data_IF_564762578573
#
_entry.id   IF_564762578573
#
_cell.length_a   1.000
_cell.length_b   1.000
_cell.length_c   1.000
_cell.angle_alpha   90.00
_cell.angle_beta   90.00
_cell.angle_gamma   90.00
#
_symmetry.space_group_name_H-M   'P 1'
#
loop_
_entity.id
_entity.type
_entity.pdbx_description
1 polymer ?
#
# COMPACT_ATOMS: atom_id res chain seq x y z
N UNK A 1 57.64 21.89 9.51
CA UNK A 1 57.08 22.35 8.49
C UNK A 1 56.60 21.31 7.53
N UNK A 2 55.78 20.93 7.13
CA UNK A 2 55.15 19.55 6.70
C UNK A 2 54.44 20.18 5.91
N UNK A 3 54.82 19.66 3.97
CA UNK A 3 53.64 19.95 3.14
C UNK A 3 52.71 19.56 2.96
N UNK A 4 51.70 19.96 3.41
CA UNK A 4 50.20 19.30 2.58
C UNK A 4 50.43 19.66 1.64
N UNK A 5 50.61 18.13 0.66
CA UNK A 5 49.60 17.70 -0.34
C UNK A 5 48.62 17.97 -1.05
N UNK A 6 47.80 18.53 -1.57
CA UNK A 6 46.73 18.97 -2.22
C UNK A 6 46.59 18.05 -3.45
N UNK A 7 45.97 16.39 -3.10
CA UNK A 7 45.53 15.39 -4.28
C UNK A 7 44.50 16.20 -5.21
N UNK A 8 45.19 16.21 -6.50
CA UNK A 8 44.07 16.83 -7.36
C UNK A 8 43.66 15.05 -8.05
N UNK A 9 42.16 15.11 -8.22
CA UNK A 9 41.53 14.17 -8.28
C UNK A 9 41.96 13.91 -9.91
N UNK A 10 41.71 12.18 -9.67
CA UNK A 10 42.36 11.57 -11.45
C UNK A 10 41.58 12.08 -12.07
N UNK A 11 41.75 11.76 -14.06
CA UNK A 11 40.74 11.87 -14.49
C UNK A 11 39.43 10.92 -14.57
N UNK A 12 39.97 9.85 -14.12
CA UNK A 12 39.00 8.43 -13.87
C UNK A 12 37.79 9.06 -12.42
N UNK A 13 38.04 9.79 -11.37
CA UNK A 13 37.20 10.09 -10.59
C UNK A 13 36.62 11.67 -11.10
N UNK A 14 36.69 12.34 -12.01
CA UNK A 14 36.09 13.47 -12.62
C UNK A 14 35.26 12.81 -14.02
N UNK A 15 35.25 11.97 -14.14
CA UNK A 15 34.58 10.70 -15.23
C UNK A 15 33.12 9.72 -14.70
N UNK A 16 33.87 9.62 -13.49
CA UNK A 16 33.01 9.46 -12.36
C UNK A 16 31.80 10.27 -11.79
N UNK A 17 32.09 11.16 -11.23
CA UNK A 17 31.75 12.45 -11.12
C UNK A 17 30.66 12.85 -12.42
N UNK A 18 30.98 12.90 -13.53
CA UNK A 18 30.10 13.36 -14.26
C UNK A 18 29.42 12.23 -14.95
N UNK A 19 29.42 11.00 -14.69
CA UNK A 19 28.45 10.38 -14.43
C UNK A 19 27.24 9.82 -13.46
N UNK A 20 27.57 10.31 -12.27
CA UNK A 20 27.24 10.67 -11.09
C UNK A 20 26.06 11.60 -11.02
N UNK A 21 26.58 12.74 -11.84
CA UNK A 21 25.59 14.38 -11.75
C UNK A 21 24.76 13.63 -13.23
N UNK A 22 25.23 13.08 -14.10
CA UNK A 22 24.13 12.38 -15.07
C UNK A 22 23.43 11.81 -14.66
N UNK A 23 23.08 11.43 -13.73
CA UNK A 23 21.62 10.80 -12.94
C UNK A 23 21.16 11.41 -11.85
N UNK A 24 21.54 12.53 -11.60
CA UNK A 24 20.57 13.11 -11.21
C UNK A 24 20.16 14.38 -12.37
N UNK A 25 18.99 14.20 -12.87
CA UNK A 25 17.99 15.00 -14.00
C UNK A 25 17.37 13.88 -14.84
N UNK A 26 16.89 12.69 -14.16
CA UNK A 26 15.84 12.72 -15.54
C UNK A 26 14.81 13.31 -15.01
N UNK A 27 14.49 14.05 -15.87
CA UNK A 27 13.40 15.18 -16.19
C UNK A 27 11.92 14.13 -16.21
N UNK A 28 11.62 14.86 -14.28
CA UNK A 28 10.01 14.33 -14.36
C UNK A 28 8.92 14.58 -15.26
N UNK A 29 8.93 13.31 -15.90
CA UNK A 29 7.93 13.45 -17.45
C UNK A 29 6.75 14.32 -16.67
N UNK A 30 5.93 15.24 -17.13
CA UNK A 30 4.88 15.92 -16.74
C UNK A 30 4.13 14.90 -16.86
N UNK A 31 3.31 14.91 -15.52
CA UNK A 31 1.79 13.92 -15.42
C UNK A 31 0.71 14.36 -15.60
N UNK A 32 -0.13 13.51 -16.69
CA UNK A 32 -1.24 13.45 -17.05
C UNK A 32 -2.38 12.77 -16.74
N UNK A 33 -3.88 13.45 -16.05
CA UNK A 33 -4.84 12.73 -15.32
C UNK A 33 -6.12 13.06 -16.55
N UNK A 34 -6.95 12.76 -16.05
CA UNK A 34 -8.65 12.60 -16.60
C UNK A 34 -8.72 14.17 -16.10
N UNK A 35 -9.61 15.00 -16.30
CA UNK A 35 -10.56 15.89 -15.96
C UNK A 35 -11.51 15.67 -14.91
N UNK A 36 -11.67 16.03 -13.89
CA UNK A 36 -12.91 15.84 -12.61
C UNK A 36 -13.91 15.90 -12.91
N UNK A 37 -14.96 15.77 -12.92
CA UNK A 37 -16.39 15.62 -13.37
C UNK A 37 -16.75 16.52 -12.40
N UNK A 38 -16.26 17.50 -11.48
CA UNK A 38 -16.70 18.23 -10.82
C UNK A 38 -17.29 19.93 -11.02
N UNK A 39 -16.98 20.24 -12.31
CA UNK A 39 -17.22 22.15 -12.42
C UNK A 39 -18.27 21.43 -13.55
N UNK A 40 -19.50 22.09 -13.12
CA UNK A 40 -20.48 21.92 -13.60
C UNK A 40 -20.52 22.67 -15.08
N UNK A 41 -19.67 22.29 -16.20
CA UNK A 41 -20.41 22.67 -17.36
C UNK A 41 -19.35 21.66 -18.32
N UNK A 42 -20.09 21.05 -19.75
CA UNK A 42 -19.97 19.81 -20.26
C UNK A 42 -18.54 20.10 -20.73
N UNK A 43 -17.42 20.94 -20.70
CA UNK A 43 -16.23 20.97 -21.92
C UNK A 43 -15.44 21.18 -21.07
N UNK A 44 -14.19 20.47 -20.89
CA UNK A 44 -12.87 20.46 -20.45
C UNK A 44 -12.25 21.49 -21.26
N UNK A 45 -11.49 22.44 -20.81
CA UNK A 45 -10.87 23.44 -21.46
C UNK A 45 -9.39 23.18 -21.43
N UNK A 46 -8.87 22.16 -21.42
CA UNK A 46 -7.48 21.80 -21.46
C UNK A 46 -7.10 21.88 -22.90
N UNK A 47 -5.50 22.36 -23.00
CA UNK A 47 -4.69 22.20 -24.05
C UNK A 47 -3.65 21.12 -24.11
N UNK A 48 -4.73 20.26 -23.26
CA UNK A 48 -3.79 18.43 -23.31
C UNK A 48 -4.45 17.63 -24.00
N UNK A 49 -4.15 16.24 -24.55
CA UNK A 49 -5.26 15.41 -25.17
C UNK A 49 -4.58 13.78 -24.82
N UNK A 50 -5.23 13.60 -23.99
CA UNK A 50 -4.42 11.36 -24.14
C UNK A 50 -5.25 11.48 -25.45
N UNK A 51 -4.59 10.38 -25.85
CA UNK A 51 -4.38 9.80 -27.47
C UNK A 51 -4.16 8.05 -27.44
N UNK A 52 -5.34 7.43 -27.30
CA UNK A 52 -5.13 6.25 -27.42
C UNK A 52 -5.12 5.57 -29.07
N UNK A 53 -4.02 4.40 -29.37
CA UNK A 53 -3.55 3.71 -30.51
C UNK A 53 -2.90 4.68 -30.67
N UNK A 54 -2.02 5.40 -30.69
CA UNK A 54 -0.87 6.28 -31.13
C UNK A 54 0.56 6.32 -30.28
N UNK A 55 1.60 5.81 -30.61
CA UNK A 55 2.64 5.97 -30.03
C UNK A 55 3.61 4.96 -30.21
N UNK A 56 4.98 4.64 -30.53
CA UNK A 56 5.90 4.40 -30.99
C UNK A 56 5.64 2.53 -30.78
N UNK A 57 5.06 2.30 -30.12
CA UNK A 57 4.68 0.35 -29.77
C UNK A 57 3.60 0.22 -30.88
N UNK A 58 3.04 1.10 -31.41
CA UNK A 58 1.94 0.77 -32.50
C UNK A 58 2.69 1.16 -33.85
N UNK A 59 3.90 1.49 -33.62
CA UNK A 59 4.90 2.24 -35.26
C UNK A 59 4.69 3.23 -35.68
N UNK A 60 4.39 4.78 -34.34
CA UNK A 60 4.52 5.90 -34.93
C UNK A 60 5.25 5.93 -33.76
N UNK A 61 5.95 7.56 -34.24
CA UNK A 61 7.24 8.30 -33.69
C UNK A 61 6.72 9.85 -33.37
N UNK A 62 7.66 9.84 -31.97
CA UNK A 62 6.22 11.30 -31.15
C UNK A 62 6.53 12.41 -32.68
N UNK A 63 7.35 12.55 -33.00
CA UNK A 63 7.93 13.75 -34.21
C UNK A 63 6.60 13.45 -35.53
N UNK A 64 6.13 12.31 -35.91
CA UNK A 64 4.94 11.81 -36.97
C UNK A 64 3.32 12.15 -36.51
N UNK A 65 3.64 11.91 -35.20
CA UNK A 65 2.18 11.93 -34.47
C UNK A 65 2.54 13.90 -33.88
N UNK A 66 3.01 14.83 -33.90
CA UNK A 66 3.57 16.15 -33.20
C UNK A 66 3.15 16.60 -35.05
N UNK A 67 3.64 15.85 -35.93
CA UNK A 67 3.36 16.58 -37.35
C UNK A 67 1.61 16.77 -37.85
N UNK A 68 1.01 15.86 -37.26
CA UNK A 68 -0.24 15.54 -37.73
C UNK A 68 -0.87 16.43 -36.66
N UNK A 69 -0.73 16.61 -35.59
CA UNK A 69 -1.55 17.44 -34.80
C UNK A 69 -1.04 18.88 -34.85
N UNK A 70 -0.17 19.20 -35.25
CA UNK A 70 0.23 20.16 -35.80
C UNK A 70 -0.84 21.48 -36.38
N UNK A 71 -1.29 20.55 -37.51
CA UNK A 71 -2.36 21.22 -38.37
C UNK A 71 -3.41 21.95 -37.47
N UNK A 72 -3.80 21.60 -36.51
CA UNK A 72 -5.09 21.97 -35.55
C UNK A 72 -4.45 23.01 -34.45
N UNK A 73 -3.24 23.43 -34.35
CA UNK A 73 -2.69 24.64 -33.77
C UNK A 73 -1.03 23.88 -33.20
N UNK A 74 -0.69 25.00 -32.46
CA UNK A 74 1.47 24.74 -31.63
C UNK A 74 1.30 24.27 -31.15
N UNK A 75 2.06 22.81 -30.89
CA UNK A 75 2.12 21.32 -30.47
C UNK A 75 3.43 21.75 -29.39
N UNK A 76 3.19 22.11 -28.12
CA UNK A 76 4.62 21.92 -26.89
C UNK A 76 5.28 21.03 -27.28
N UNK A 77 4.53 19.66 -27.43
CA UNK A 77 5.30 18.68 -27.21
C UNK A 77 4.56 17.14 -27.11
N UNK A 78 4.63 16.37 -27.39
CA UNK A 78 4.77 14.79 -27.26
C UNK A 78 4.78 14.03 -26.46
N UNK A 79 4.30 13.07 -25.12
CA UNK A 79 5.02 12.66 -24.40
C UNK A 79 4.11 11.02 -24.27
N UNK A 80 4.73 10.02 -23.90
CA UNK A 80 4.31 8.64 -23.59
C UNK A 80 3.05 9.27 -22.56
N UNK A 81 1.91 8.47 -22.61
CA UNK A 81 0.71 8.67 -21.53
C UNK A 81 1.19 7.61 -20.41
N UNK A 82 1.81 6.51 -20.35
CA UNK A 82 2.04 5.35 -19.81
C UNK A 82 3.40 4.41 -20.16
N UNK A 83 3.59 3.83 -19.87
CA UNK A 83 4.73 2.59 -20.26
C UNK A 83 4.38 1.42 -20.92
N UNK A 84 3.08 1.10 -21.53
CA UNK A 84 2.71 0.61 -22.53
C UNK A 84 3.25 1.20 -24.15
N UNK A 85 3.74 2.20 -24.25
CA UNK A 85 4.11 3.05 -25.36
C UNK A 85 2.98 2.66 -26.60
N UNK A 86 1.73 2.34 -26.49
CA UNK A 86 0.60 2.47 -27.58
C UNK A 86 -0.19 3.63 -27.37
N UNK A 87 0.08 4.79 -26.14
CA UNK A 87 -0.80 5.70 -25.97
C UNK A 87 -0.16 6.79 -25.46
N UNK A 88 -0.08 8.58 -25.84
CA UNK A 88 0.81 8.95 -25.69
C UNK A 88 -0.08 10.46 -25.48
N UNK A 89 0.16 11.79 -25.08
CA UNK A 89 -0.25 12.59 -24.30
C UNK A 89 0.15 14.11 -25.47
N UNK A 90 -0.70 14.77 -25.76
CA UNK A 90 -0.53 15.69 -26.71
C UNK A 90 -0.51 17.30 -26.37
N UNK A 91 0.09 18.17 -26.32
CA UNK A 91 0.05 19.46 -25.16
C UNK A 91 0.27 20.68 -26.41
N UNK A 92 -1.16 20.95 -26.39
CA UNK A 92 -0.75 22.25 -27.26
C UNK A 92 -0.49 23.39 -26.70
N UNK A 93 -0.58 24.65 -27.11
CA UNK A 93 0.01 26.00 -26.42
C UNK A 93 -1.27 26.57 -26.46
N UNK A 94 -2.92 26.24 -26.99
CA UNK A 94 -4.19 26.70 -26.32
C UNK A 94 -4.83 26.09 -26.07
N UNK A 95 -5.78 25.79 -25.70
CA UNK A 95 -7.15 25.29 -25.54
C UNK A 95 -7.88 24.43 -26.86
N UNK A 96 -8.02 26.13 -28.06
CA UNK A 96 -9.03 25.68 -28.87
C UNK A 96 -8.67 24.55 -29.71
N UNK A 97 -7.19 25.07 -29.91
CA UNK A 97 -6.07 23.56 -31.40
C UNK A 97 -6.29 22.03 -30.37
N UNK A 98 -6.46 22.30 -29.26
CA UNK A 98 -7.33 20.74 -28.55
C UNK A 98 -7.86 20.40 -28.93
N UNK A 99 -9.80 21.38 -28.94
CA UNK A 99 -10.86 21.22 -29.08
C UNK A 99 -10.69 20.78 -30.45
N UNK A 100 -10.23 21.68 -30.93
CA UNK A 100 -10.41 21.05 -32.90
C UNK A 100 -9.89 19.79 -33.29
N UNK A 101 -8.63 19.04 -32.62
CA UNK A 101 -7.96 18.25 -33.19
C UNK A 101 -8.86 17.06 -32.56
N UNK A 102 -9.34 17.41 -31.51
CA UNK A 102 -10.04 16.26 -30.34
C UNK A 102 -11.62 16.25 -31.65
N UNK A 103 -12.38 17.22 -31.64
CA UNK A 103 -13.77 17.26 -33.13
C UNK A 103 -13.22 16.28 -34.00
N UNK A 104 -11.86 17.04 -34.61
CA UNK A 104 -11.82 16.47 -35.96
C UNK A 104 -10.88 14.84 -35.98
N UNK A 105 -10.32 14.34 -35.19
CA UNK A 105 -9.74 13.32 -35.45
C UNK A 105 -10.13 12.21 -34.45
N UNK A 106 -11.17 12.13 -33.32
CA UNK A 106 -11.74 11.24 -32.38
C UNK A 106 -12.45 10.68 -32.71
N UNK A 107 -12.44 9.30 -32.82
CA UNK A 107 -13.20 8.30 -33.59
C UNK A 107 -13.27 8.41 -35.14
N UNK A 108 -12.28 8.75 -35.81
CA UNK A 108 -12.51 8.47 -37.44
C UNK A 108 -10.80 8.37 -37.65
N UNK A 109 -11.04 7.53 -38.85
CA UNK A 109 -9.44 7.09 -39.26
C UNK A 109 -8.75 8.28 -39.60
N UNK A 110 -7.68 8.10 -39.53
CA UNK A 110 -6.58 9.25 -39.37
C UNK A 110 -5.08 8.73 -40.55
N UNK A 111 -5.83 9.36 -41.48
CA UNK A 111 -5.03 8.42 -43.20
C UNK A 111 -3.28 9.03 -42.86
N UNK A 112 -2.82 9.99 -42.05
CA UNK A 112 -1.68 10.10 -42.01
C UNK A 112 -0.94 9.51 -40.68
N UNK A 113 -2.08 8.83 -39.65
CA UNK A 113 -0.98 7.89 -39.22
C UNK A 113 -1.98 6.45 -39.44
N UNK A 114 -1.26 6.04 -40.67
CA UNK A 114 -1.99 5.03 -41.15
C UNK A 114 -3.30 4.71 -41.20
N UNK A 115 -3.87 5.13 -41.09
CA UNK A 115 -5.73 5.02 -41.34
C UNK A 115 -6.49 4.49 -39.88
N UNK A 116 -5.61 4.49 -39.32
CA UNK A 116 -5.74 4.16 -37.23
C UNK A 116 -6.92 5.00 -37.32
N UNK A 117 -7.97 4.36 -36.27
CA UNK A 117 -8.70 5.51 -35.53
C UNK A 117 -8.41 5.50 -34.14
N UNK A 118 -8.10 6.81 -33.74
CA UNK A 118 -7.67 7.53 -32.36
C UNK A 118 -8.92 7.15 -31.66
N UNK A 119 -8.49 7.32 -30.54
CA UNK A 119 -9.41 7.58 -28.84
C UNK A 119 -8.80 8.67 -28.27
N UNK A 120 -9.56 9.90 -28.36
CA UNK A 120 -9.06 11.48 -27.65
C UNK A 120 -9.71 11.56 -27.13
N UNK A 121 -9.05 12.32 -25.67
CA UNK A 121 -10.04 12.62 -24.75
C UNK A 121 -8.80 14.22 -24.43
N UNK A 122 -9.59 14.98 -23.91
CA UNK A 122 -8.99 15.99 -23.29
C UNK A 122 -8.04 15.42 -21.82
N UNK A 123 -7.17 15.55 -21.39
CA UNK A 123 -6.51 15.35 -20.21
C UNK A 123 -5.57 16.66 -19.28
N UNK A 124 -5.78 16.64 -18.29
CA UNK A 124 -4.72 18.36 -17.70
C UNK A 124 -3.26 17.82 -17.40
N UNK A 125 -2.92 19.04 -17.17
CA UNK A 125 -1.32 18.73 -17.10
C UNK A 125 -1.77 18.95 -15.27
N UNK A 126 -1.26 17.48 -14.77
CA UNK A 126 -1.27 17.60 -13.00
C UNK A 126 0.25 18.14 -13.21
N UNK A 127 0.32 19.17 -12.98
CA UNK A 127 2.00 20.20 -12.73
C UNK A 127 2.16 18.89 -11.29
N UNK A 128 3.07 19.14 -10.58
CA UNK A 128 3.48 18.62 -9.22
C UNK A 128 2.91 19.76 -8.12
N UNK A 129 1.80 19.49 -8.70
CA UNK A 129 0.75 19.80 -7.30
C UNK A 129 1.67 19.09 -5.86
N UNK A 130 2.34 19.92 -5.01
CA UNK A 130 2.67 19.97 -3.24
C UNK A 130 1.40 19.02 -3.30
N UNK A 131 1.74 17.61 -3.41
CA UNK A 131 0.72 16.61 -3.71
C UNK A 131 -0.35 17.22 -2.55
N UNK A 132 -1.82 17.03 -3.07
CA UNK A 132 -2.92 17.12 -2.50
C UNK A 132 -2.60 16.29 -1.66
N UNK A 133 -2.41 16.47 -0.17
CA UNK A 133 -1.84 16.44 0.74
C UNK A 133 -2.88 15.25 1.28
N UNK A 134 -3.44 14.01 0.83
CA UNK A 134 -3.62 13.26 1.30
C UNK A 134 -2.67 12.97 2.83
N UNK A 135 -3.34 13.37 4.11
CA UNK A 135 -2.47 13.66 5.00
C UNK A 135 -1.87 12.28 5.03
N UNK A 136 -0.64 13.13 5.26
CA UNK A 136 0.16 12.14 4.66
C UNK A 136 0.88 11.59 5.99
N UNK A 137 0.20 10.63 6.51
CA UNK A 137 0.24 10.18 8.44
C UNK A 137 1.86 9.74 8.08
N UNK A 138 2.59 10.37 9.24
CA UNK A 138 3.85 10.80 9.40
C UNK A 138 4.22 8.90 9.78
N UNK A 139 4.91 8.37 9.06
CA UNK A 139 5.22 7.12 8.93
C UNK A 139 6.69 6.94 10.51
N UNK A 140 5.95 6.27 11.45
CA UNK A 140 7.03 6.32 12.58
C UNK A 140 7.82 5.08 12.36
N UNK A 141 8.99 4.86 13.17
CA UNK A 141 10.24 3.59 12.90
C UNK A 141 10.57 2.67 14.06
N UNK A 142 9.92 3.64 14.79
CA UNK A 142 9.34 2.64 16.45
C UNK A 142 8.23 2.62 16.67
N UNK A 143 8.26 1.87 17.56
CA UNK A 143 6.75 1.55 17.94
C UNK A 143 6.12 2.38 19.01
N UNK A 144 7.37 2.78 20.11
CA UNK A 144 7.12 3.58 21.05
C UNK A 144 6.66 5.18 20.56
N UNK A 145 7.22 5.37 19.12
CA UNK A 145 6.77 7.33 18.71
C UNK A 145 5.42 7.36 18.64
N UNK A 146 4.66 5.70 18.27
CA UNK A 146 3.13 6.34 18.01
C UNK A 146 2.79 6.85 19.14
N UNK A 147 2.99 6.74 20.12
CA UNK A 147 2.17 6.64 21.67
C UNK A 147 0.83 5.59 21.56
N UNK A 148 0.43 4.48 21.21
CA UNK A 148 -0.84 3.33 20.93
C UNK A 148 -0.48 2.90 22.36
N UNK A 149 -1.07 2.48 23.27
CA UNK A 149 -0.94 1.94 24.72
C UNK A 149 -1.37 0.38 23.68
N UNK A 150 0.19 -0.24 23.87
CA UNK A 150 0.02 -1.98 23.88
C UNK A 150 0.48 -2.53 22.34
N UNK A 151 1.06 -1.05 21.87
CA UNK A 151 1.51 -1.54 20.62
C UNK A 151 3.11 -1.67 21.25
N UNK A 152 4.04 -2.87 20.46
CA UNK A 152 5.23 -3.22 20.37
C UNK A 152 5.64 -3.56 19.06
N UNK A 153 6.86 -2.84 18.51
CA UNK A 153 7.63 -3.31 17.60
C UNK A 153 9.18 -3.82 17.94
N UNK A 154 9.33 -5.10 17.99
CA UNK A 154 10.70 -5.83 17.96
C UNK A 154 11.69 -6.02 16.77
N UNK A 155 12.32 -4.93 16.16
CA UNK A 155 12.96 -5.47 15.12
C UNK A 155 13.98 -6.73 15.25
N UNK A 156 14.63 -7.31 14.00
CA UNK A 156 15.73 -8.28 13.98
C UNK A 156 15.73 -9.47 15.00
N UNK A 157 13.65 -10.04 15.35
CA UNK A 157 13.38 -11.03 16.02
C UNK A 157 13.71 -12.08 15.30
N UNK A 158 13.90 -12.07 14.29
CA UNK A 158 14.67 -13.19 13.74
C UNK A 158 15.66 -12.92 13.01
N UNK A 159 16.81 -14.14 12.69
CA UNK A 159 17.75 -14.10 11.88
C UNK A 159 17.34 -14.02 10.34
N UNK A 160 18.53 -13.84 9.61
CA UNK A 160 18.17 -13.93 8.24
C UNK A 160 18.14 -15.64 7.61
N UNK A 161 18.98 -16.21 8.55
CA UNK A 161 18.88 -17.43 8.26
C UNK A 161 17.78 -18.14 8.52
N UNK A 162 16.61 -17.93 9.56
CA UNK A 162 16.02 -17.97 10.31
C UNK A 162 14.15 -17.51 9.13
N UNK A 163 14.74 -16.77 9.39
CA UNK A 163 14.20 -16.32 8.06
C UNK A 163 13.75 -16.72 6.60
N UNK A 164 14.58 -17.20 5.98
CA UNK A 164 15.30 -18.34 4.66
C UNK A 164 14.41 -19.50 5.61
N UNK A 165 14.34 -20.30 6.72
CA UNK A 165 14.36 -21.05 6.90
C UNK A 165 12.28 -21.19 6.73
N UNK A 166 12.00 -20.33 7.68
CA UNK A 166 10.08 -20.29 7.63
C UNK A 166 9.40 -20.11 6.35
N UNK A 167 10.20 -19.26 5.56
CA UNK A 167 9.67 -19.32 4.07
C UNK A 167 9.76 -20.18 3.50
N UNK A 168 11.04 -21.55 3.32
CA UNK A 168 11.07 -22.19 2.75
C UNK A 168 10.19 -23.26 3.59
N UNK A 169 9.86 -23.17 4.05
CA UNK A 169 8.66 -24.03 5.48
C UNK A 169 7.18 -23.90 4.75
N UNK A 170 6.71 -22.60 4.80
CA UNK A 170 5.94 -22.19 3.82
C UNK A 170 5.75 -22.43 2.66
N UNK A 171 6.31 -22.36 1.89
CA UNK A 171 6.48 -22.58 0.53
C UNK A 171 6.28 -24.15 -0.08
N UNK A 172 6.66 -25.02 1.06
CA UNK A 172 6.07 -25.94 0.97
C UNK A 172 4.62 -27.22 1.11
N UNK A 173 4.00 -25.65 1.65
CA UNK A 173 2.44 -25.98 2.05
C UNK A 173 1.72 -25.53 1.13
N UNK A 174 0.38 -26.46 1.01
CA UNK A 174 -0.37 -25.46 0.58
C UNK A 174 -1.29 -24.38 0.26
N UNK A 175 -1.72 -23.10 -0.74
CA UNK A 175 -2.07 -21.98 0.01
C UNK A 175 -3.35 -21.40 -0.34
N UNK A 176 -4.19 -21.24 0.06
CA UNK A 176 -5.50 -20.97 0.32
C UNK A 176 -5.58 -19.58 -0.19
N UNK A 177 -6.12 -19.42 -1.85
CA UNK A 177 -6.32 -18.31 -2.43
C UNK A 177 -7.29 -17.27 -1.94
N UNK A 178 -7.30 -16.20 -1.80
CA UNK A 178 -8.35 -15.09 -1.81
C UNK A 178 -8.45 -14.06 -2.72
N UNK A 179 -8.79 -13.06 -2.78
CA UNK A 179 -9.57 -12.14 -3.46
C UNK A 179 -8.04 -11.28 -4.40
N UNK A 180 -7.39 -11.08 -3.35
CA UNK A 180 -6.04 -10.43 -3.33
C UNK A 180 -4.34 -11.03 -3.08
N UNK A 181 -4.95 -11.47 -2.71
CA UNK A 181 -3.89 -12.32 -1.38
C UNK A 181 -4.11 -13.84 -1.39
N UNK A 182 -2.82 -14.74 -0.35
CA UNK A 182 -3.07 -15.86 -0.30
C UNK A 182 -2.24 -16.13 0.96
N UNK A 183 -3.23 -17.03 1.75
CA UNK A 183 -3.29 -17.38 3.15
C UNK A 183 -2.87 -19.24 3.72
N UNK A 184 -2.36 -19.28 4.23
CA UNK A 184 -2.19 -20.31 5.57
C UNK A 184 -2.92 -20.60 6.67
N UNK A 185 -3.43 -21.54 7.05
CA UNK A 185 -3.64 -21.52 8.58
C UNK A 185 -3.25 -22.75 9.32
N UNK A 186 -2.80 -22.54 10.32
CA UNK A 186 -2.72 -23.76 11.19
C UNK A 186 -3.52 -23.50 12.87
N UNK A 187 -3.29 -24.65 13.62
CA UNK A 187 -4.07 -24.67 14.70
C UNK A 187 -5.57 -24.82 14.30
N UNK A 188 -6.36 -23.48 14.15
CA UNK A 188 -7.44 -23.25 13.82
C UNK A 188 -7.62 -22.80 12.00
N UNK A 189 -8.21 -22.85 11.93
CA UNK A 189 -9.31 -22.18 10.37
C UNK A 189 -9.76 -20.70 10.74
N UNK A 190 -9.45 -19.34 10.03
CA UNK A 190 -9.48 -18.34 10.41
C UNK A 190 -11.18 -18.15 9.20
N UNK A 191 -12.49 -18.09 9.20
CA UNK A 191 -13.43 -18.05 8.37
C UNK A 191 -13.55 -16.77 8.33
N UNK A 192 -13.36 -16.49 7.12
CA UNK A 192 -13.68 -15.21 6.53
C UNK A 192 -15.13 -14.52 6.66
N UNK A 193 -15.69 -15.40 6.25
CA UNK A 193 -17.55 -15.29 5.83
C UNK A 193 -17.78 -14.72 7.73
N UNK A 194 -17.30 -15.36 8.54
CA UNK A 194 -18.10 -15.20 9.48
C UNK A 194 -17.16 -14.37 10.71
N UNK A 195 -15.62 -14.09 9.91
CA UNK A 195 -14.52 -13.46 10.61
C UNK A 195 -14.45 -14.13 11.88
N UNK A 196 -14.48 -15.43 11.59
CA UNK A 196 -13.79 -15.96 13.27
C UNK A 196 -13.34 -17.16 13.09
N UNK A 197 -13.31 -18.01 14.12
CA UNK A 197 -12.55 -19.48 14.18
C UNK A 197 -14.10 -20.43 15.08
N UNK A 198 -13.84 -21.33 14.13
CA UNK A 198 -15.19 -22.24 14.80
C UNK A 198 -14.04 -23.34 15.92
N UNK A 199 -14.40 -23.07 16.88
CA UNK A 199 -13.67 -23.86 18.18
C UNK A 199 -13.95 -25.11 18.22
N UNK A 200 -14.99 -25.98 17.35
CA UNK A 200 -14.84 -27.31 17.70
C UNK A 200 -14.41 -27.69 16.20
N UNK A 201 -13.91 -27.29 15.55
CA UNK A 201 -12.84 -27.56 13.98
C UNK A 201 -11.46 -26.93 14.08
N UNK A 202 -10.38 -27.92 15.11
CA UNK A 202 -8.87 -27.33 14.90
C UNK A 202 -8.09 -28.80 13.90
N UNK A 203 -7.47 -27.59 13.21
CA UNK A 203 -6.90 -28.54 12.08
C UNK A 203 -5.73 -29.22 12.77
N UNK A 204 -5.04 -28.65 13.74
CA UNK A 204 -4.33 -29.79 14.17
C UNK A 204 -3.26 -29.23 15.35
N UNK A 205 -1.87 -28.98 15.83
CA UNK A 205 -1.18 -28.31 16.65
C UNK A 205 -0.67 -27.22 15.72
N UNK A 206 0.54 -25.95 16.34
CA UNK A 206 1.18 -25.18 15.46
C UNK A 206 2.56 -26.08 15.05
N UNK A 207 2.81 -26.02 13.80
CA UNK A 207 3.47 -26.39 13.08
C UNK A 207 5.21 -26.46 13.69
N UNK A 208 6.10 -27.64 14.03
CA UNK A 208 7.10 -27.59 14.22
C UNK A 208 8.04 -26.58 13.95
N UNK A 209 8.20 -25.91 13.03
CA UNK A 209 8.85 -24.99 12.44
C UNK A 209 8.77 -23.25 12.80
N UNK A 210 7.46 -23.25 13.80
CA UNK A 210 7.40 -22.42 14.59
C UNK A 210 7.80 -21.94 16.31
N UNK A 211 7.86 -23.37 16.43
CA UNK A 211 8.22 -23.18 18.21
C UNK A 211 9.64 -22.48 18.14
N UNK A 212 10.66 -21.97 17.15
CA UNK A 212 11.46 -21.27 18.14
C UNK A 212 11.31 -20.06 18.18
N UNK A 213 9.77 -19.46 17.56
CA UNK A 213 9.54 -18.06 17.14
C UNK A 213 8.49 -18.34 18.47
N UNK A 214 8.07 -19.17 19.15
CA UNK A 214 6.76 -19.11 20.35
C UNK A 214 7.79 -19.09 21.48
N UNK A 215 8.84 -19.99 21.49
CA UNK A 215 9.81 -19.79 22.51
C UNK A 215 10.44 -18.14 22.53
N UNK A 216 10.75 -17.54 21.68
CA UNK A 216 11.20 -16.33 21.54
C UNK A 216 10.25 -15.11 21.83
N UNK A 217 8.98 -15.64 21.61
CA UNK A 217 7.39 -14.78 22.14
C UNK A 217 7.52 -14.68 23.68
N UNK A 218 7.83 -15.83 24.64
CA UNK A 218 7.70 -15.82 25.56
C UNK A 218 8.61 -15.17 26.45
N UNK A 219 9.34 -14.78 25.76
CA UNK A 219 10.60 -13.68 26.27
C UNK A 219 10.70 -12.40 26.06
N UNK A 220 9.59 -12.01 25.09
CA UNK A 220 9.08 -10.60 24.79
C UNK A 220 9.16 -9.69 25.99
N UNK A 221 9.67 -8.22 26.09
CA UNK A 221 10.18 -7.60 27.07
C UNK A 221 8.82 -6.57 27.66
N UNK A 222 7.66 -6.90 26.83
CA UNK A 222 6.80 -6.04 27.40
C UNK A 222 5.66 -7.10 27.57
N UNK A 223 5.85 -8.17 28.46
CA UNK A 223 4.27 -8.98 28.36
C UNK A 223 4.21 -8.56 29.88
N UNK A 224 2.61 -7.94 29.77
CA UNK A 224 1.81 -7.80 31.32
C UNK A 224 1.49 -9.32 31.75
N UNK A 225 1.50 -10.25 31.56
CA UNK A 225 1.49 -11.83 31.74
C UNK A 225 2.36 -12.24 31.89
N UNK A 226 2.18 -13.84 32.85
CA UNK A 226 3.29 -14.55 33.05
C UNK A 226 3.71 -15.33 31.67
N UNK A 227 4.66 -15.38 30.97
CA UNK A 227 4.86 -16.30 29.90
C UNK A 227 4.52 -17.35 29.66
N UNK A 228 4.51 -17.71 30.83
CA UNK A 228 4.03 -19.53 30.68
C UNK A 228 2.31 -19.81 30.25
N UNK A 229 1.61 -18.31 30.42
CA UNK A 229 0.07 -18.47 30.13
C UNK A 229 -0.01 -18.22 28.98
N UNK A 230 0.87 -17.78 28.10
CA UNK A 230 0.74 -17.30 26.50
C UNK A 230 0.94 -18.53 25.55
N UNK A 231 0.24 -19.46 25.76
CA UNK A 231 -0.33 -20.52 24.57
C UNK A 231 -0.61 -20.45 23.51
N UNK A 232 -0.29 -19.40 22.30
CA UNK A 232 -0.70 -19.50 21.21
C UNK A 232 -0.96 -20.76 20.48
N UNK A 233 -2.08 -20.66 19.99
CA UNK A 233 -2.74 -22.04 19.14
C UNK A 233 -3.41 -21.71 17.85
N UNK A 234 -3.20 -20.46 17.46
CA UNK A 234 -3.54 -19.97 15.78
C UNK A 234 -2.61 -19.59 15.32
N UNK A 235 -2.19 -19.65 14.12
CA UNK A 235 -1.32 -19.34 13.00
C UNK A 235 -2.02 -18.97 11.43
N UNK A 236 -2.00 -17.75 11.37
CA UNK A 236 -2.02 -17.55 9.81
C UNK A 236 -1.25 -16.61 9.44
N UNK A 237 -0.22 -17.11 8.75
CA UNK A 237 0.76 -16.52 7.22
C UNK A 237 -0.27 -16.30 6.12
N UNK A 238 0.02 -14.98 6.30
CA UNK A 238 -0.42 -14.08 4.76
C UNK A 238 0.66 -13.67 3.53
N UNK A 239 0.53 -14.34 2.44
CA UNK A 239 1.61 -13.34 1.65
C UNK A 239 0.65 -12.49 0.73
N UNK A 240 1.50 -11.69 0.35
CA UNK A 240 1.08 -10.04 -0.07
C UNK A 240 1.97 -10.01 -1.07
N UNK A 241 1.59 -10.10 -2.45
CA UNK A 241 2.08 -9.71 -3.55
C UNK A 241 2.35 -8.12 -3.79
N UNK A 242 3.17 -7.06 -4.45
CA UNK A 242 3.84 -5.91 -4.62
C UNK A 242 2.04 -5.22 -5.04
N UNK A 243 1.82 -3.82 -4.03
CA UNK A 243 0.40 -3.56 -4.32
C UNK A 243 -0.55 -4.03 -3.68
N UNK A 244 -0.51 -5.13 -3.01
CA UNK A 244 -1.95 -5.03 -2.45
C UNK A 244 -1.23 -5.34 -0.92
N UNK A 245 -2.35 -4.65 -0.11
CA UNK A 245 -2.78 -4.35 1.18
C UNK A 245 -3.69 -5.39 2.07
N UNK A 246 -4.40 -4.96 2.93
CA UNK A 246 -5.22 -5.47 3.63
C UNK A 246 -6.03 -4.13 4.64
N UNK A 247 -7.65 -4.27 3.90
CA UNK A 247 -8.58 -3.23 4.43
C UNK A 247 -7.99 -3.04 5.80
N UNK A 248 -8.70 -1.65 6.69
CA UNK A 248 -8.86 -1.65 8.04
C UNK A 248 -9.42 -2.41 8.57
N UNK A 249 -8.93 -3.20 9.76
CA UNK A 249 -9.54 -4.07 10.38
C UNK A 249 -9.55 -3.64 11.90
N UNK A 250 -9.96 -4.41 13.21
CA UNK A 250 -9.45 -4.76 14.45
C UNK A 250 -10.08 -6.26 14.35
N UNK A 251 -9.14 -7.41 14.71
CA UNK A 251 -9.33 -8.54 14.76
C UNK A 251 -10.62 -9.34 16.21
N UNK A 252 -11.28 -9.96 15.61
CA UNK A 252 -12.52 -10.24 16.21
C UNK A 252 -12.52 -9.96 17.79
N UNK A 253 -13.46 -9.60 18.38
CA UNK A 253 -13.07 -9.71 19.85
C UNK A 253 -13.12 -10.82 20.55
N UNK A 254 -14.14 -12.06 19.59
CA UNK A 254 -14.40 -13.22 20.74
C UNK A 254 -13.88 -14.35 19.92
N UNK A 255 -13.05 -13.79 18.89
CA UNK A 255 -12.56 -15.35 18.24
C UNK A 255 -10.71 -15.40 19.15
N UNK A 256 -10.36 -14.25 19.51
CA UNK A 256 -8.64 -14.17 19.94
C UNK A 256 -8.44 -13.29 21.14
N UNK A 257 -7.69 -14.21 22.05
CA UNK A 257 -7.33 -13.33 23.16
C UNK A 257 -6.90 -12.33 23.22
N UNK A 258 -6.41 -11.15 24.05
CA UNK A 258 -5.43 -9.95 23.99
C UNK A 258 -4.12 -9.75 22.94
N UNK A 259 -3.15 -10.86 23.43
CA UNK A 259 -1.97 -10.94 22.47
C UNK A 259 -2.10 -11.35 21.26
N UNK A 260 -1.80 -10.68 20.04
CA UNK A 260 -1.65 -10.75 18.92
C UNK A 260 -0.14 -10.24 18.14
N UNK A 261 0.76 -11.50 17.77
CA UNK A 261 1.74 -11.35 17.62
C UNK A 261 1.83 -11.40 15.79
N UNK A 262 2.78 -9.90 14.99
CA UNK A 262 3.06 -10.42 13.83
C UNK A 262 4.33 -10.05 13.01
N UNK A 263 4.83 -11.22 13.07
CA UNK A 263 5.95 -11.57 12.43
C UNK A 263 6.03 -11.09 10.75
N UNK A 264 7.01 -10.11 10.72
CA UNK A 264 7.19 -9.40 9.24
C UNK A 264 8.04 -10.15 8.63
N UNK A 265 8.22 -10.94 7.18
CA UNK A 265 9.73 -11.69 6.32
C UNK A 265 9.33 -11.13 5.12
N UNK A 266 10.45 -11.13 4.46
CA UNK A 266 10.86 -11.01 3.18
C UNK A 266 11.24 -9.68 2.73
N UNK A 267 9.84 -8.94 3.11
CA UNK A 267 9.52 -7.84 2.36
C UNK A 267 8.71 -6.69 3.51
N UNK A 268 9.23 -5.15 3.34
CA UNK A 268 8.51 -4.02 4.47
C UNK A 268 7.07 -3.78 3.65
N UNK A 269 6.67 -3.42 5.04
CA UNK A 269 5.44 -2.41 4.24
C UNK A 269 5.27 -1.09 5.24
N UNK A 270 4.40 -0.40 5.42
CA UNK A 270 3.53 0.60 5.84
C UNK A 270 2.15 -0.31 6.54
N UNK A 271 2.23 -0.08 7.80
CA UNK A 271 0.98 -0.41 8.56
C UNK A 271 0.56 0.84 9.18
N UNK A 272 -0.65 1.25 8.54
CA UNK A 272 -1.39 2.28 9.37
C UNK A 272 -2.45 1.57 10.48
N UNK A 273 -2.33 2.73 11.81
CA UNK A 273 -3.39 2.65 12.70
C UNK A 273 -4.12 3.59 12.88
N UNK A 274 -5.62 3.59 12.74
CA UNK A 274 -7.20 4.26 12.50
C UNK A 274 -7.65 3.99 13.86
N UNK A 275 -8.00 4.73 14.14
CA UNK A 275 -8.82 5.06 15.43
C UNK A 275 -10.02 5.94 15.70
N UNK A 276 -11.33 5.53 15.32
CA UNK A 276 -12.57 6.31 15.47
C UNK A 276 -13.06 7.49 16.52
N UNK A 277 -13.60 8.14 16.44
CA UNK A 277 -14.45 8.95 17.57
C UNK A 277 -15.60 7.80 18.12
N UNK A 278 -16.34 7.98 18.80
CA UNK A 278 -17.56 6.98 19.40
C UNK A 278 -18.49 7.34 18.72
N UNK A 279 -18.96 8.66 17.76
CA UNK A 279 -20.22 9.21 17.15
C UNK A 279 -19.60 8.64 15.32
N UNK A 280 -18.85 8.55 15.38
CA UNK A 280 -18.13 8.19 13.91
C UNK A 280 -18.62 6.72 13.43
N UNK A 281 -18.58 5.77 14.39
CA UNK A 281 -18.28 4.25 14.36
C UNK A 281 -19.76 3.72 14.04
N UNK A 282 -20.48 4.50 14.62
CA UNK A 282 -22.10 4.00 14.38
C UNK A 282 -22.43 4.31 13.23
N UNK A 283 -22.22 4.89 12.44
CA UNK A 283 -22.52 5.44 10.83
C UNK A 283 -22.10 4.18 9.96
N UNK A 284 -21.21 3.67 10.17
CA UNK A 284 -20.80 2.75 9.12
C UNK A 284 -21.10 1.25 9.23
N UNK A 285 -21.61 0.84 10.86
CA UNK A 285 -22.42 -0.38 11.14
C UNK A 285 -24.19 -0.55 10.41
N UNK A 286 -24.43 0.53 10.15
CA UNK A 286 -26.16 0.29 9.69
C UNK A 286 -26.33 1.39 8.34
N UNK A 287 -25.84 0.54 7.37
CA UNK A 287 -26.59 0.60 5.93
C UNK A 287 -25.84 0.63 4.89
N UNK A 288 -26.58 -0.21 3.98
CA UNK A 288 -26.15 -0.36 2.82
C UNK A 288 -26.81 0.58 2.21
N UNK A 289 -26.27 0.98 1.16
CA UNK A 289 -26.55 1.91 0.34
C UNK A 289 -26.03 3.52 0.31
N UNK A 290 -25.32 3.74 -0.51
CA UNK A 290 -24.80 5.57 -0.84
C UNK A 290 -23.86 6.01 0.22
N UNK A 291 -22.55 6.68 -1.21
CA UNK A 291 -21.54 7.13 -0.78
C UNK A 291 -20.80 8.14 -0.29
N UNK A 292 -21.65 8.51 0.70
CA UNK A 292 -21.17 9.53 1.89
C UNK A 292 -20.04 8.95 2.26
N UNK A 293 -18.86 10.05 1.83
CA UNK A 293 -17.32 10.00 2.54
C UNK A 293 -18.00 10.60 3.99
N UNK A 294 -17.03 9.82 4.80
CA UNK A 294 -17.33 10.12 6.17
C UNK A 294 -16.82 11.37 6.50
N UNK A 295 -16.64 12.10 6.97
CA UNK A 295 -16.07 13.12 7.54
C UNK A 295 -14.75 12.86 8.19
N UNK A 296 -14.05 13.09 7.28
CA UNK A 296 -12.70 12.81 7.81
C UNK A 296 -12.24 13.49 9.30
N UNK A 297 -13.01 13.93 9.59
CA UNK A 297 -12.40 14.88 10.73
C UNK A 297 -12.51 14.38 12.53
N UNK A 298 -12.71 13.15 12.47
CA UNK A 298 -12.76 12.78 13.50
C UNK A 298 -11.74 11.30 13.72
N UNK A 299 -11.08 10.93 12.85
CA UNK A 299 -10.38 9.88 12.64
C UNK A 299 -8.52 10.10 12.95
N UNK A 300 -8.16 9.56 14.59
CA UNK A 300 -6.90 9.61 14.59
C UNK A 300 -5.99 8.54 13.78
N UNK A 301 -5.46 9.14 12.95
CA UNK A 301 -4.25 8.42 12.06
C UNK A 301 -3.09 7.78 12.22
N UNK A 302 -2.47 7.03 12.18
CA UNK A 302 -0.85 6.75 12.88
C UNK A 302 -0.38 5.25 11.88
N UNK A 303 0.63 5.83 11.66
CA UNK A 303 1.86 4.93 10.62
C UNK A 303 2.76 4.00 10.77
N UNK A 304 2.81 3.39 10.84
CA UNK A 304 4.31 2.53 11.44
C UNK A 304 5.25 1.39 10.50
N UNK A 305 6.18 1.50 10.11
CA UNK A 305 7.19 1.11 9.33
C UNK A 305 7.64 -0.71 9.64
N UNK A 306 7.22 -1.75 9.28
CA UNK A 306 7.65 -2.49 9.59
C UNK A 306 7.98 -3.36 8.54
N UNK A 307 9.93 -3.30 9.45
CA UNK A 307 10.98 -4.06 8.59
C UNK A 307 10.69 -5.42 8.20
N UNK A 308 11.79 -5.92 7.45
CA UNK A 308 11.47 -7.74 7.44
C UNK A 308 12.12 -8.05 8.88
N UNK A 309 12.35 -9.52 9.47
CA UNK A 309 12.27 -9.99 10.70
C UNK A 309 12.04 -9.17 11.62
N UNK A 310 11.01 -8.05 11.32
CA UNK A 310 10.62 -7.72 12.77
C UNK A 310 9.57 -8.49 13.42
N UNK A 311 9.04 -8.46 14.99
CA UNK A 311 7.70 -8.70 15.23
C UNK A 311 7.09 -7.45 16.03
N UNK A 312 5.85 -7.41 15.41
CA UNK A 312 4.82 -6.45 16.24
C UNK A 312 4.51 -7.19 17.19
N UNK A 313 3.82 -6.73 18.42
CA UNK A 313 2.99 -6.91 19.19
C UNK A 313 1.69 -5.69 19.30
N UNK A 314 0.56 -6.78 19.07
CA UNK A 314 -0.80 -5.82 19.28
C UNK A 314 -1.44 -6.32 21.08
N UNK A 315 -1.63 -5.61 21.93
CA UNK A 315 -2.39 -5.97 23.05
C UNK A 315 -2.92 -4.80 23.90
N UNK A 316 -4.05 -4.83 24.07
CA UNK A 316 -5.13 -4.11 24.99
C UNK A 316 -5.38 -2.97 24.11
N UNK A 317 -5.47 -1.91 24.24
CA UNK A 317 -5.62 -0.71 23.64
C UNK A 317 -5.60 -0.82 21.80
N UNK A 318 -4.27 -1.29 21.58
CA UNK A 318 -3.65 -1.65 20.37
C UNK A 318 -4.25 -1.96 19.76
N UNK A 319 -4.66 -3.28 20.28
CA UNK A 319 -5.66 -4.96 19.70
C UNK A 319 -7.13 -4.81 19.63
N UNK A 320 -7.64 -3.68 21.02
CA UNK A 320 -9.27 -3.84 20.40
C UNK A 320 -9.89 -2.55 20.30
N UNK A 321 -9.25 -1.24 20.19
CA UNK A 321 -9.73 -0.23 19.48
C UNK A 321 -8.78 0.60 18.31
N UNK A 322 -7.86 0.34 18.23
CA UNK A 322 -7.43 0.62 16.84
C UNK A 322 -7.27 -0.29 15.46
N UNK A 323 -8.27 -0.02 14.55
CA UNK A 323 -8.20 -0.76 12.79
C UNK A 323 -6.62 -0.43 13.08
N UNK A 324 -6.06 -1.36 12.26
CA UNK A 324 -4.79 -1.84 11.72
C UNK A 324 -4.97 -2.06 10.07
N UNK A 325 -4.54 -1.66 9.27
CA UNK A 325 -4.33 -1.35 7.26
C UNK A 325 -3.40 -1.56 6.67
N UNK A 326 -3.00 -2.25 5.78
CA UNK A 326 -1.89 -2.14 5.12
C UNK A 326 -2.12 -1.26 4.04
N UNK A 327 -1.89 -0.66 3.49
CA UNK A 327 -1.92 0.12 1.83
C UNK A 327 -1.85 -0.81 0.98
N UNK A 328 -2.72 -0.46 -0.05
CA UNK A 328 -2.84 -0.73 -1.27
C UNK A 328 -2.01 -0.03 -2.19
N UNK A 329 -0.43 0.26 -2.42
CA UNK A 329 0.25 0.74 -3.46
C UNK A 329 1.58 0.12 -3.07
N UNK A 330 1.64 0.35 -4.43
CA UNK A 330 3.54 -0.23 -4.88
C UNK A 330 4.75 0.29 -4.60
N UNK A 331 4.52 1.86 -3.47
CA UNK A 331 5.35 2.64 -3.15
C UNK A 331 4.82 3.35 -1.57
N UNK A 332 6.11 3.11 -0.58
CA UNK A 332 5.86 3.46 0.66
C UNK A 332 6.69 4.84 1.01
N UNK A 333 6.92 6.01 0.94
CA UNK A 333 7.17 6.94 1.39
C UNK A 333 7.19 6.96 3.08
N UNK A 334 8.60 6.49 3.12
CA UNK A 334 9.00 6.77 4.97
C UNK A 334 10.04 7.55 5.11
N UNK A 335 9.48 8.60 6.02
CA UNK A 335 10.07 9.91 6.13
C UNK A 335 10.95 10.73 4.68
N UNK A 336 12.00 10.79 4.41
CA UNK A 336 12.58 11.35 3.09
C UNK A 336 12.75 10.01 2.26
N UNK A 337 12.27 9.14 2.38
CA UNK A 337 12.98 7.75 1.75
C UNK A 337 11.32 7.39 1.15
N UNK A 338 11.65 6.97 -0.26
CA UNK A 338 11.04 6.42 -0.85
C UNK A 338 11.61 4.87 -1.27
N UNK A 339 10.57 4.02 -1.03
CA UNK A 339 10.84 2.59 -0.50
C UNK A 339 9.46 1.82 -2.02
N UNK A 340 10.12 0.86 -2.58
CA UNK A 340 9.21 0.62 -3.55
C UNK A 340 8.82 -0.75 -2.61
N UNK A 341 7.70 -1.41 -2.29
CA UNK A 341 7.43 -2.79 -2.25
C UNK A 341 7.82 -4.14 -3.00
N UNK A 342 8.53 -4.53 -2.09
CA UNK A 342 9.52 -5.82 -2.38
C UNK A 342 7.84 -7.14 -3.47
N UNK A 343 7.93 -7.41 -4.73
CA UNK A 343 7.84 -8.40 -5.06
C UNK A 343 6.55 -9.43 -3.95
N UNK A 344 6.97 -9.45 -3.11
CA UNK A 344 6.52 -10.47 -2.02
C UNK A 344 6.94 -9.65 -0.48
N UNK A 345 5.87 -9.87 0.14
CA UNK A 345 6.01 -9.78 1.64
C UNK A 345 5.30 -11.47 2.23
N UNK A 346 5.36 -11.77 3.45
CA UNK A 346 5.43 -12.60 4.34
C UNK A 346 4.78 -12.06 5.43
N UNK A 347 3.99 -12.42 6.18
CA UNK A 347 3.58 -12.25 7.88
C UNK A 347 2.96 -13.40 8.33
N UNK A 348 3.40 -13.39 9.22
CA UNK A 348 2.86 -14.75 10.22
C UNK A 348 2.23 -14.06 11.83
N UNK A 349 1.16 -13.90 11.23
CA UNK A 349 0.00 -13.76 12.77
C UNK A 349 -0.35 -15.01 13.76
N UNK A 350 0.45 -14.77 14.99
CA UNK A 350 0.28 -15.80 16.23
C UNK A 350 -0.50 -15.24 16.91
N UNK A 351 -1.85 -16.06 17.22
CA UNK A 351 -3.12 -15.52 18.37
C UNK A 351 -3.46 -16.84 19.70
N UNK A 352 -4.12 -16.32 20.44
CA UNK A 352 -4.67 -17.64 21.14
C UNK A 352 -5.95 -17.69 20.74
N UNK A 353 -6.71 -18.58 20.59
CA UNK A 353 -8.22 -18.35 20.13
C UNK A 353 -9.50 -18.65 21.52
N UNK A 354 -9.98 -17.78 21.25
CA UNK A 354 -10.72 -17.41 23.00
C UNK A 354 -11.79 -18.08 23.09
N UNK A 355 -12.10 -18.89 24.20
CA UNK A 355 -13.10 -20.16 24.08
C UNK A 355 -14.77 -19.86 25.37
N UNK A 356 -14.16 -18.18 25.67
CA UNK A 356 -15.21 -17.57 26.39
C UNK A 356 -15.85 -15.56 25.68
N UNK A 357 -16.99 -15.82 26.03
CA UNK A 357 -17.08 -14.19 25.28
C UNK A 357 -16.65 -13.18 26.48
N UNK A 358 -15.61 -12.44 25.38
CA UNK A 358 -15.00 -11.23 25.24
C UNK A 358 -15.46 -10.10 26.54
N UNK A 359 -14.54 -9.58 27.54
CA UNK A 359 -15.09 -8.33 28.37
C UNK A 359 -14.33 -7.43 28.50
N UNK A 360 -13.32 -7.06 27.21
CA UNK A 360 -12.33 -5.63 26.83
C UNK A 360 -13.19 -4.12 27.51
N UNK A 361 -12.22 -3.17 28.12
CA UNK A 361 -12.68 -2.17 28.28
C UNK A 361 -13.03 -1.64 26.93
N UNK A 362 -13.17 -1.52 25.90
CA UNK A 362 -13.71 -1.03 24.56
C UNK A 362 -15.12 -2.17 23.86
N UNK A 363 -15.90 -1.98 24.86
CA UNK A 363 -17.40 -2.33 24.56
C UNK A 363 -17.87 -1.89 23.05
N UNK A 364 -17.45 -0.37 22.29
CA UNK A 364 -18.21 0.11 21.22
C UNK A 364 -17.60 -0.26 20.29
N UNK A 365 -16.52 -1.25 20.19
CA UNK A 365 -15.72 -2.55 19.09
C UNK A 365 -15.73 -3.92 19.47
N UNK A 366 -16.65 -3.89 20.36
CA UNK A 366 -16.70 -5.35 21.13
C UNK A 366 -17.66 -6.03 20.87
N UNK A 367 -17.65 -7.38 19.36
CA UNK A 367 -18.45 -8.19 18.64
C UNK A 367 -19.56 -9.06 19.90
N UNK A 368 -18.66 -9.44 21.39
CA UNK A 368 -18.98 -10.38 21.90
C UNK A 368 -19.82 -9.55 23.52
N UNK A 369 -19.87 -7.88 23.21
CA UNK A 369 -20.29 -7.19 24.09
C UNK A 369 -21.67 -6.44 23.22
N UNK A 370 -21.30 -6.03 22.09
CA UNK A 370 -22.68 -5.58 21.48
C UNK A 370 -23.66 -6.52 21.09
N UNK A 371 -23.51 -7.68 21.03
CA UNK A 371 -24.40 -8.50 20.73
C UNK A 371 -25.64 -8.79 22.31
N UNK A 372 -25.11 -8.26 23.63
CA UNK A 372 -26.41 -8.44 24.72
C UNK A 372 -27.00 -7.63 24.32
N UNK A 373 -27.08 -6.02 23.44
CA UNK A 373 -28.42 -5.09 23.68
C UNK A 373 -29.05 -5.32 22.78
N UNK A 374 -29.42 -6.49 22.08
CA UNK A 374 -30.62 -6.91 21.37
C UNK A 374 -31.91 -7.50 22.04
#
# INVERSE_FOLDING_TARGET
MGRVLSKTPSRSEEVRNHKEQSLVRKMVQPRFVRPSPSSGTGESNSSNLYVANCGPAVGLSHDAIGAVFSAFGEVKGVYPADESGVRVIISFADPFSAKSALESLSGRPCPDLDGRTLHIRHSVLQLPSQTQVNECVPVSLSGSDLNIPGLFLLPDFVTAEEEQQLLAAVDTQPWIGLAKRRVQHYGYEFCYGTRNVDTKNRLGELPPFVSPILQRISLFPNLDYDPASLKLDQLTVNEYPSGVGLSPHIDTHSAFEDCIFSLSLAGPCIMEFRRYSASTWKVTSTSTDEEEKPDTSTCIKKALYLPPRSMLLLSGEARYAWNHYIPHHKIDKVKDKVIRRSPRRVSFTLRKVRNHPCRCEFPQYCDSQQQKHN
#
